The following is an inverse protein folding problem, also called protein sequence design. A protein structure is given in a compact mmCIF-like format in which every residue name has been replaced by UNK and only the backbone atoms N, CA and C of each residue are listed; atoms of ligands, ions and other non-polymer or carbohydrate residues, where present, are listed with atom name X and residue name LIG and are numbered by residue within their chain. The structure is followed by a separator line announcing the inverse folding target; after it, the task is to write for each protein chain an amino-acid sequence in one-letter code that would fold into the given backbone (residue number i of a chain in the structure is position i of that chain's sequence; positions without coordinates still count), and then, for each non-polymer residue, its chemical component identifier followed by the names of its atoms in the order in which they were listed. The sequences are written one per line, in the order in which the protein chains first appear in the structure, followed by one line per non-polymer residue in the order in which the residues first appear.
data_IF_424217598906
#
_entry.id   IF_424217598906
#
_cell.length_a   1.000
_cell.length_b   1.000
_cell.length_c   1.000
_cell.angle_alpha   90.00
_cell.angle_beta   90.00
_cell.angle_gamma   90.00
#
_symmetry.space_group_name_H-M   'P 1'
#
loop_
_entity.id
_entity.type
_entity.pdbx_description
1 polymer ?
#
# COMPACT_ATOMS: atom_id res chain seq x y z
N UNK A 1 8.94 17.64 -0.47
CA UNK A 1 7.99 16.28 -0.43
C UNK A 1 7.69 16.76 1.27
N UNK A 2 7.06 16.51 1.69
CA UNK A 2 6.37 16.18 3.21
C UNK A 2 6.15 15.19 3.49
N UNK A 3 7.14 14.31 4.83
CA UNK A 3 7.07 13.04 4.98
C UNK A 3 5.68 12.74 6.10
N UNK A 4 4.94 11.64 5.89
CA UNK A 4 4.25 11.33 6.71
C UNK A 4 4.91 11.00 8.25
N UNK A 5 4.16 11.89 9.59
CA UNK A 5 4.75 12.00 10.41
C UNK A 5 3.53 10.91 11.21
N UNK A 6 4.34 10.22 12.27
CA UNK A 6 3.35 9.42 12.92
C UNK A 6 3.05 10.51 14.24
N UNK A 7 1.54 10.41 14.89
CA UNK A 7 0.91 10.97 15.98
C UNK A 7 1.39 10.66 17.62
N UNK A 8 1.35 10.87 18.34
CA UNK A 8 1.64 10.32 19.27
C UNK A 8 0.65 9.27 19.79
N UNK A 9 -0.83 9.38 19.32
CA UNK A 9 -1.37 8.16 19.73
C UNK A 9 -2.24 8.55 17.78
N UNK A 10 -2.38 6.98 17.49
CA UNK A 10 -2.95 6.75 16.13
C UNK A 10 -3.79 5.89 16.07
N UNK A 11 -5.44 5.68 14.91
CA UNK A 11 -5.53 5.06 14.67
C UNK A 11 -5.26 4.16 13.19
N UNK A 12 -4.49 3.55 13.32
CA UNK A 12 -3.43 2.69 12.32
C UNK A 12 -3.70 2.06 11.55
N UNK A 13 -5.22 1.42 11.89
CA UNK A 13 -6.06 0.56 10.89
C UNK A 13 -7.50 0.55 11.18
N UNK A 14 -7.96 1.06 10.52
CA UNK A 14 -9.91 0.45 10.15
C UNK A 14 -10.01 -0.84 9.41
N UNK A 15 -10.82 -1.62 10.01
CA UNK A 15 -11.60 -2.67 9.57
C UNK A 15 -13.00 -2.42 9.81
N UNK A 16 -13.70 -1.78 8.64
CA UNK A 16 -15.12 -1.76 8.94
C UNK A 16 -15.83 -3.33 8.86
N UNK A 17 -17.01 -3.59 9.08
CA UNK A 17 -17.15 -4.54 8.70
C UNK A 17 -19.09 -4.89 8.97
N UNK A 18 -19.85 -5.76 9.13
CA UNK A 18 -21.04 -5.93 9.32
C UNK A 18 -21.76 -5.15 9.93
N UNK A 19 -22.38 -4.32 10.07
CA UNK A 19 -23.11 -3.10 11.59
C UNK A 19 -21.74 -3.12 12.67
N UNK A 20 -20.40 -3.07 12.20
CA UNK A 20 -19.46 -2.76 12.94
C UNK A 20 -17.89 -1.86 12.75
N UNK A 21 -17.12 -1.67 13.37
CA UNK A 21 -16.08 -1.16 12.84
C UNK A 21 -14.58 -2.08 13.87
N UNK A 22 -13.82 -2.71 13.48
CA UNK A 22 -12.52 -2.92 14.01
C UNK A 22 -11.66 -2.11 13.74
N UNK A 23 -10.62 -2.21 14.84
CA UNK A 23 -9.65 -0.64 14.86
C UNK A 23 -8.54 -1.08 15.46
N UNK A 24 -7.31 -0.70 15.00
CA UNK A 24 -6.03 -0.76 15.76
C UNK A 24 -5.37 0.64 15.84
N UNK A 25 -5.13 1.04 17.30
CA UNK A 25 -4.05 2.37 17.57
C UNK A 25 -2.82 1.97 18.11
N UNK A 26 -2.39 2.53 18.09
CA UNK A 26 -0.53 2.61 18.43
C UNK A 26 -0.81 3.98 19.39
N UNK A 27 0.20 4.15 20.97
CA UNK A 27 0.15 5.26 21.54
C UNK A 27 1.45 5.21 21.61
N UNK A 28 2.12 6.28 21.27
CA UNK A 28 3.75 6.52 21.42
C UNK A 28 4.01 7.10 22.92
N UNK A 29 3.19 7.17 23.80
CA UNK A 29 3.38 7.58 25.00
C UNK A 29 2.65 7.14 26.37
N UNK A 30 2.90 7.23 27.36
CA UNK A 30 2.21 6.80 28.94
C UNK A 30 0.48 6.51 28.76
N UNK A 31 0.14 5.72 28.61
CA UNK A 31 -1.81 5.40 29.38
C UNK A 31 -2.01 4.47 30.08
N UNK A 32 -3.35 4.89 30.55
CA UNK A 32 -3.67 3.79 31.23
C UNK A 32 -5.16 3.08 30.55
N UNK A 33 -5.93 4.13 29.28
CA UNK A 33 -6.95 3.32 29.16
C UNK A 33 -7.22 4.41 27.92
N UNK A 34 -7.95 3.93 26.99
CA UNK A 34 -9.04 4.54 26.17
C UNK A 34 -10.07 4.71 25.74
N UNK A 35 -10.27 6.04 25.24
CA UNK A 35 -11.71 6.05 24.94
C UNK A 35 -11.62 6.45 23.92
N UNK A 36 -13.08 5.79 23.25
CA UNK A 36 -13.55 5.76 22.03
C UNK A 36 -14.37 6.01 22.13
N UNK A 37 -15.09 7.09 20.64
CA UNK A 37 -16.22 7.18 20.88
C UNK A 37 -16.68 7.63 19.27
N UNK A 38 -17.98 7.25 19.04
CA UNK A 38 -18.28 7.19 17.50
C UNK A 38 -19.55 8.14 17.33
N UNK A 39 -19.38 8.97 16.51
CA UNK A 39 -20.05 10.15 16.33
C UNK A 39 -20.62 10.07 14.51
N UNK A 40 -22.52 10.54 14.47
CA UNK A 40 -22.78 10.79 13.15
C UNK A 40 -21.93 11.94 12.93
N UNK A 41 -22.09 12.26 11.68
CA UNK A 41 -21.38 13.75 10.72
C UNK A 41 -22.13 14.74 11.15
N UNK A 42 -23.40 14.90 11.65
CA UNK A 42 -23.85 15.74 12.31
C UNK A 42 -23.62 16.36 13.88
N UNK A 43 -22.79 15.25 14.44
CA UNK A 43 -21.92 15.20 15.50
C UNK A 43 -22.49 14.61 16.97
N UNK A 44 -23.66 13.86 16.55
CA UNK A 44 -24.70 12.87 17.60
C UNK A 44 -23.89 12.22 18.03
N UNK A 45 -23.86 11.60 19.31
CA UNK A 45 -22.77 10.34 19.92
C UNK A 45 -23.82 9.34 19.68
N UNK A 46 -23.29 8.59 19.10
CA UNK A 46 -23.71 6.86 19.04
C UNK A 46 -23.24 5.79 19.87
N UNK A 47 -22.07 5.72 20.23
CA UNK A 47 -21.28 4.96 21.12
C UNK A 47 -20.00 5.53 21.90
N UNK A 48 -20.06 4.73 23.23
CA UNK A 48 -19.17 5.16 24.12
C UNK A 48 -18.28 4.14 24.45
N UNK A 49 -17.08 3.85 24.43
CA UNK A 49 -16.27 2.70 25.08
C UNK A 49 -15.20 3.15 25.61
N UNK A 50 -15.07 2.73 27.03
CA UNK A 50 -13.56 2.18 27.90
C UNK A 50 -12.99 1.68 27.51
N UNK A 51 -11.57 1.51 27.07
CA UNK A 51 -10.99 -0.02 27.28
C UNK A 51 -8.98 -0.08 27.14
N UNK A 52 -8.94 -0.67 27.51
CA UNK A 52 -6.63 -0.87 27.70
C UNK A 52 -6.53 -1.90 26.39
N UNK A 53 -7.35 -1.87 25.65
CA UNK A 53 -6.91 -2.75 23.96
C UNK A 53 -6.68 -1.58 23.12
N UNK A 54 -5.76 -1.85 22.45
CA UNK A 54 -5.12 -1.29 21.18
C UNK A 54 -6.11 -2.08 20.06
N UNK A 55 -6.24 -3.27 20.58
CA UNK A 55 -7.19 -4.04 19.27
C UNK A 55 -8.83 -3.84 19.45
N UNK A 56 -9.85 -3.01 19.02
CA UNK A 56 -10.59 -2.76 19.23
C UNK A 56 -11.62 -3.22 18.38
N UNK A 57 -13.28 -3.82 18.77
CA UNK A 57 -14.29 -3.61 17.83
C UNK A 57 -15.79 -3.26 18.53
N UNK A 58 -16.17 -2.08 17.96
CA UNK A 58 -17.67 -1.53 18.11
C UNK A 58 -18.66 -2.07 17.07
N UNK A 59 -19.52 -2.42 17.95
CA UNK A 59 -20.58 -3.26 16.85
C UNK A 59 -21.86 -2.38 17.51
N UNK A 60 -22.82 -2.56 16.52
CA UNK A 60 -24.50 -2.08 16.65
C UNK A 60 -24.53 -0.72 15.68
N UNK A 61 -23.82 -0.69 14.51
CA UNK A 61 -23.51 0.40 14.13
C UNK A 61 -24.45 0.07 12.46
N UNK A 62 -24.96 1.36 11.75
CA UNK A 62 -26.00 0.40 10.61
C UNK A 62 -25.22 0.74 9.39
N UNK A 63 -25.29 -0.14 8.33
CA UNK A 63 -24.52 -0.14 7.37
C UNK A 63 -24.88 0.63 6.21
N UNK A 64 -24.05 1.37 5.89
CA UNK A 64 -24.06 2.41 4.64
C UNK A 64 -24.19 3.51 5.40
N UNK A 65 -23.70 3.99 6.82
CA UNK A 65 -23.83 5.07 7.18
C UNK A 65 -22.39 5.75 7.74
N UNK A 66 -21.90 6.60 7.51
CA UNK A 66 -20.74 7.36 7.44
C UNK A 66 -20.82 8.03 8.82
N UNK A 67 -19.77 7.36 9.55
CA UNK A 67 -19.52 7.97 10.73
C UNK A 67 -18.01 8.65 10.84
N UNK A 68 -18.19 9.22 12.23
CA UNK A 68 -16.45 9.46 12.87
C UNK A 68 -16.03 8.86 13.72
N UNK A 69 -15.28 8.21 14.13
CA UNK A 69 -14.33 7.34 15.17
C UNK A 69 -13.22 8.73 15.82
N UNK A 70 -13.47 8.61 17.25
CA UNK A 70 -12.76 9.50 17.74
C UNK A 70 -11.95 8.46 18.72
N UNK A 71 -10.79 9.13 19.25
CA UNK A 71 -9.73 8.03 20.41
C UNK A 71 -8.90 9.11 21.43
N UNK A 72 -9.43 8.72 22.28
CA UNK A 72 -8.53 9.79 23.23
C UNK A 72 -7.46 8.91 23.87
N UNK A 73 -6.20 8.76 24.38
CA UNK A 73 -5.35 8.29 25.79
C UNK A 73 -5.59 8.83 26.79
N UNK A 74 -5.78 8.59 27.92
CA UNK A 74 -6.25 8.93 29.32
C UNK A 74 -5.17 7.97 30.34
N UNK A 75 -4.48 8.81 31.01
CA UNK A 75 -3.57 8.08 31.95
C UNK A 75 -3.93 9.31 33.50
N UNK A 76 -4.62 8.40 34.91
CA UNK A 76 -4.91 8.96 36.06
C UNK A 76 -6.55 10.27 35.74
N UNK A 77 -6.86 9.51 35.32
CA UNK A 77 -8.22 9.93 34.71
C UNK A 77 -8.45 11.11 33.74
N UNK A 78 -6.75 11.77 33.01
CA UNK A 78 -6.37 12.40 32.40
C UNK A 78 -6.18 12.55 30.84
N UNK A 79 -7.19 13.05 30.28
CA UNK A 79 -6.58 12.87 28.55
C UNK A 79 -5.23 13.70 28.37
N UNK A 80 -4.42 12.61 27.81
CA UNK A 80 -2.87 12.69 27.63
C UNK A 80 -2.68 12.87 26.00
N UNK A 81 -3.58 12.29 25.18
CA UNK A 81 -3.58 12.60 24.03
C UNK A 81 -5.06 12.29 22.64
N UNK A 82 -5.09 12.82 22.41
CA UNK A 82 -6.13 12.47 21.29
C UNK A 82 -5.62 12.15 19.63
N UNK A 83 -6.03 11.19 19.40
CA UNK A 83 -5.80 10.94 17.71
C UNK A 83 -6.77 11.47 16.91
N UNK A 84 -6.18 12.16 15.73
CA UNK A 84 -6.86 12.11 14.67
C UNK A 84 -8.24 11.56 14.07
N UNK A 85 -9.25 12.07 14.03
CA UNK A 85 -10.36 11.43 13.70
C UNK A 85 -10.56 10.82 12.98
N UNK A 86 -11.39 9.39 12.41
CA UNK A 86 -11.35 9.01 11.32
C UNK A 86 -12.66 8.94 10.51
N UNK A 87 -12.81 8.59 9.44
CA UNK A 87 -14.33 9.11 8.84
C UNK A 87 -14.27 7.41 8.65
N UNK A 88 -15.44 5.95 8.94
CA UNK A 88 -15.43 4.98 7.91
C UNK A 88 -17.24 4.44 7.99
N UNK A 89 -17.70 4.03 7.28
CA UNK A 89 -18.45 3.54 6.69
C UNK A 89 -18.50 1.92 6.50
N UNK A 90 -19.85 1.03 7.74
CA UNK A 90 -20.12 -0.05 8.05
C UNK A 90 -20.70 -0.94 6.93
N UNK A 91 -19.90 -1.82 6.64
CA UNK A 91 -21.12 -2.91 5.30
C UNK A 91 -20.53 -4.52 6.04
N UNK A 92 -20.57 -4.99 4.79
CA UNK A 92 -20.55 -6.34 3.93
C UNK A 92 -19.51 -6.34 3.16
N UNK A 93 -18.63 -6.38 3.71
CA UNK A 93 -17.12 -7.03 2.42
C UNK A 93 -17.19 -8.11 2.25
N UNK A 94 -16.79 -8.88 1.16
CA UNK A 94 -16.12 -10.45 0.91
C UNK A 94 -15.02 -10.45 1.54
N UNK A 95 -14.85 -11.46 2.26
CA UNK A 95 -13.15 -11.61 2.79
C UNK A 95 -12.94 -10.72 4.14
N UNK A 96 -11.75 -10.86 4.31
CA UNK A 96 -11.32 -9.87 5.50
C UNK A 96 -10.93 -8.44 4.98
N UNK A 97 -10.72 -7.42 5.38
CA UNK A 97 -10.64 -6.37 5.57
C UNK A 97 -9.52 -6.15 6.09
N UNK A 98 -8.62 -5.93 5.21
CA UNK A 98 -6.83 -5.83 5.60
C UNK A 98 -7.11 -4.48 6.33
N UNK A 99 -7.02 -3.18 5.59
CA UNK A 99 -7.37 -2.39 5.77
C UNK A 99 -8.40 -1.31 5.30
N UNK A 100 -8.87 -0.20 5.66
CA UNK A 100 -9.62 0.87 5.15
C UNK A 100 -9.48 2.26 5.15
N UNK A 101 -9.58 3.27 3.88
CA UNK A 101 -9.28 4.39 4.20
C UNK A 101 -10.72 4.91 3.60
N UNK A 102 -11.59 6.09 4.37
CA UNK A 102 -12.80 6.75 3.64
C UNK A 102 -12.13 7.13 2.68
N UNK A 103 -12.80 7.28 1.48
CA UNK A 103 -12.48 8.62 0.28
C UNK A 103 -12.48 10.09 1.05
N UNK A 104 -13.46 10.52 2.03
CA UNK A 104 -13.53 11.79 1.90
C UNK A 104 -12.21 12.07 3.47
N UNK A 105 -11.92 11.16 4.09
CA UNK A 105 -10.89 10.86 5.25
C UNK A 105 -9.22 11.50 4.40
N UNK A 106 -8.79 12.70 4.73
CA UNK A 106 -8.14 13.12 3.94
C UNK A 106 -6.71 13.65 5.12
N UNK A 107 -6.67 12.40 6.07
CA UNK A 107 -5.25 12.58 6.84
C UNK A 107 -4.49 11.95 6.43
N UNK A 108 -4.15 11.22 5.14
CA UNK A 108 -2.86 10.75 4.39
C UNK A 108 -2.48 12.01 3.11
N UNK A 109 -3.01 13.15 3.36
CA UNK A 109 -2.66 13.82 2.11
C UNK A 109 -1.59 14.61 2.76
N UNK A 110 -0.33 14.95 1.94
CA UNK A 110 -0.69 14.81 0.37
C UNK A 110 -0.42 14.03 -0.03
N UNK A 111 -0.10 12.75 0.40
CA UNK A 111 0.11 11.23 -0.50
C UNK A 111 -1.47 10.74 -1.14
N UNK A 112 -2.55 10.73 -0.39
CA UNK A 112 -3.71 10.61 -1.15
C UNK A 112 -5.05 10.12 0.16
N UNK A 113 -5.68 9.92 -0.66
CA UNK A 113 -7.05 9.37 0.40
C UNK A 113 -7.89 8.18 -0.02
N UNK A 114 -7.38 6.87 -0.91
CA UNK A 114 -8.01 5.60 -0.95
C UNK A 114 -6.83 4.42 -1.09
N UNK A 115 -7.29 3.27 -0.54
CA UNK A 115 -6.05 2.77 -0.47
C UNK A 115 -6.37 1.42 -1.84
N UNK A 116 -5.44 1.47 -2.79
CA UNK A 116 -4.60 1.12 -3.55
C UNK A 116 -3.84 0.00 -4.18
N UNK A 117 -3.07 -0.21 -5.31
CA UNK A 117 -2.35 -1.36 -5.49
C UNK A 117 -2.25 -2.17 -4.69
N UNK A 118 -2.43 -3.35 -4.51
CA UNK A 118 -2.41 -4.05 -3.44
C UNK A 118 -1.97 -5.68 -3.64
N UNK A 119 -0.66 -5.43 -2.55
CA UNK A 119 0.03 -6.92 -2.89
C UNK A 119 0.10 -7.53 -1.76
N UNK A 120 0.10 -9.50 -1.92
CA UNK A 120 0.13 -9.91 -1.13
C UNK A 120 1.19 -10.96 -1.24
N UNK A 121 1.98 -11.65 -0.60
CA UNK A 121 2.86 -12.06 -0.35
C UNK A 121 3.05 -13.35 1.05
N UNK A 122 3.55 -15.05 0.46
CA UNK A 122 2.87 -15.86 1.74
C UNK A 122 4.09 -16.06 1.88
N UNK A 123 5.17 -16.03 3.01
CA UNK A 123 6.44 -16.32 3.52
C UNK A 123 6.99 -17.85 4.42
N UNK A 124 8.06 -18.27 3.91
CA UNK A 124 8.11 -19.39 3.75
C UNK A 124 7.62 -20.07 5.76
N UNK A 125 7.94 -18.75 6.33
CA UNK A 125 6.98 -19.26 7.83
C UNK A 125 5.59 -19.53 7.99
N UNK A 126 4.72 -19.24 6.54
CA UNK A 126 2.90 -18.96 6.64
C UNK A 126 2.80 -17.93 6.95
N UNK A 127 3.64 -16.97 7.27
CA UNK A 127 3.31 -15.25 7.60
C UNK A 127 2.56 -14.97 6.02
N UNK A 128 1.21 -14.50 6.27
CA UNK A 128 1.59 -13.11 5.43
C UNK A 128 1.15 -12.04 5.56
N UNK A 129 1.82 -11.16 4.40
CA UNK A 129 2.10 -10.35 4.39
C UNK A 129 1.22 -9.36 3.41
N UNK A 130 0.71 -8.28 3.62
CA UNK A 130 -0.32 -7.62 2.59
C UNK A 130 -0.02 -6.00 2.72
N UNK A 131 0.47 -5.03 1.19
CA UNK A 131 0.61 -3.98 1.39
C UNK A 131 -0.44 -3.47 0.07
N UNK A 132 -0.78 -2.00 0.98
CA UNK A 132 -1.37 -1.40 0.24
C UNK A 132 -0.95 -0.05 -0.46
N UNK A 133 -0.79 0.83 -1.29
CA UNK A 133 -0.59 2.64 -1.66
C UNK A 133 -1.51 3.53 -0.83
N UNK A 134 -1.38 4.90 -0.58
CA UNK A 134 -2.07 6.05 -0.46
C UNK A 134 -2.39 6.11 -2.09
N UNK A 135 -3.27 6.54 -2.51
CA UNK A 135 -3.60 6.87 -3.90
C UNK A 135 -4.27 7.98 -4.11
N UNK A 136 -4.39 8.94 -4.73
CA UNK A 136 -5.33 9.85 -5.57
C UNK A 136 -4.34 10.30 -6.79
N UNK A 137 -4.75 10.39 -7.50
CA UNK A 137 -4.02 11.09 -8.69
C UNK A 137 -3.88 12.35 -9.07
N UNK A 138 -4.30 13.28 -8.28
CA UNK A 138 -3.79 14.58 -8.05
C UNK A 138 -3.22 15.16 -6.69
N UNK A 139 -2.58 13.74 -6.27
CA UNK A 139 -1.57 13.92 -5.11
C UNK A 139 -0.23 13.28 -5.61
N UNK A 140 1.14 13.04 -4.08
CA UNK A 140 2.27 12.59 -4.41
C UNK A 140 1.90 11.45 -4.92
N UNK A 141 1.46 10.83 -4.50
CA UNK A 141 1.15 9.15 -4.50
C UNK A 141 2.53 8.45 -3.96
N UNK A 142 3.13 8.73 -2.84
CA UNK A 142 4.25 7.90 -2.51
C UNK A 142 4.39 7.44 -0.89
N UNK A 143 3.19 7.06 -0.54
CA UNK A 143 2.81 6.32 0.86
C UNK A 143 2.53 4.92 0.63
N UNK A 144 2.87 4.21 1.48
CA UNK A 144 2.47 2.62 1.42
C UNK A 144 2.35 1.81 2.52
N UNK A 145 1.82 1.16 3.03
CA UNK A 145 1.43 0.60 3.91
C UNK A 145 1.87 -1.02 4.08
N UNK A 146 2.32 -1.40 4.91
CA UNK A 146 2.89 -3.02 5.09
C UNK A 146 1.80 -3.44 6.49
N UNK A 147 1.23 -4.86 6.47
CA UNK A 147 0.42 -5.53 6.89
C UNK A 147 0.92 -6.97 7.49
N UNK A 148 0.71 -7.82 8.66
CA UNK A 148 1.04 -8.83 8.49
C UNK A 148 -0.33 -9.74 9.10
N UNK A 149 -0.36 -10.87 8.65
CA UNK A 149 -1.40 -11.65 9.06
C UNK A 149 -0.73 -13.01 9.55
N UNK A 150 -0.43 -13.55 11.48
CA UNK A 150 -0.59 -15.32 11.37
C UNK A 150 -1.28 -16.46 11.35
N UNK A 151 -2.27 -16.03 11.20
CA UNK A 151 -3.46 -16.79 11.16
C UNK A 151 -4.51 -16.89 9.77
N UNK A 152 -3.38 -17.15 8.82
CA UNK A 152 -3.98 -17.21 7.74
C UNK A 152 -4.97 -16.13 6.59
N UNK A 153 -4.67 -14.69 6.76
CA UNK A 153 -5.55 -13.61 6.93
C UNK A 153 -6.83 -13.43 7.54
N UNK A 154 -7.28 -14.07 8.60
CA UNK A 154 -8.20 -13.79 9.75
C UNK A 154 -7.91 -12.63 10.20
N UNK A 155 -6.51 -12.25 10.64
CA UNK A 155 -6.62 -11.06 11.71
C UNK A 155 -5.51 -10.52 10.96
N UNK A 156 -5.40 -9.20 10.72
CA UNK A 156 -4.19 -8.13 10.29
C UNK A 156 -3.56 -7.35 11.24
N UNK A 157 -2.52 -6.99 11.57
CA UNK A 157 -2.03 -5.80 11.89
C UNK A 157 -1.00 -4.84 11.20
N UNK A 158 -0.62 -3.34 11.29
CA UNK A 158 0.33 -3.34 10.72
C UNK A 158 1.74 -2.86 11.40
N UNK A 159 2.63 -3.42 10.28
CA UNK A 159 4.06 -3.58 10.36
C UNK A 159 4.74 -2.48 10.58
N UNK A 160 4.61 -1.73 9.31
CA UNK A 160 5.70 -0.84 8.42
C UNK A 160 4.34 -0.05 8.12
N UNK A 161 4.86 1.08 7.08
CA UNK A 161 5.07 2.05 6.22
C UNK A 161 6.42 2.21 5.49
N UNK A 162 6.36 2.44 4.43
CA UNK A 162 7.55 2.70 3.68
C UNK A 162 6.97 4.34 2.83
N UNK A 163 7.69 5.09 2.72
CA UNK A 163 8.26 6.42 2.02
C UNK A 163 9.52 6.93 1.67
N UNK A 164 9.30 7.29 0.54
CA UNK A 164 8.69 7.49 -0.87
C UNK A 164 8.38 6.33 -1.19
N UNK A 165 7.31 5.43 -1.49
CA UNK A 165 6.74 4.32 -1.67
C UNK A 165 5.35 4.40 -2.69
N UNK A 166 5.57 4.08 -3.91
CA UNK A 166 4.04 4.05 -4.66
C UNK A 166 3.97 2.59 -5.36
N UNK A 167 3.12 1.95 -5.54
CA UNK A 167 2.97 1.10 -6.60
C UNK A 167 3.50 -0.36 -6.15
N UNK A 168 3.60 -0.34 -4.96
CA UNK A 168 4.81 -1.37 -3.95
C UNK A 168 4.42 -2.95 -4.34
N UNK A 169 5.49 -3.75 -5.16
CA UNK A 169 5.37 -5.01 -5.31
C UNK A 169 5.89 -5.71 -4.05
N UNK A 170 5.27 -6.45 -2.50
CA UNK A 170 6.38 -7.51 -2.28
C UNK A 170 6.38 -8.67 -3.20
N UNK A 171 7.96 -9.61 -2.33
CA UNK A 171 8.13 -10.70 -2.88
C UNK A 171 9.29 -11.04 -2.01
N UNK A 172 9.42 -12.20 -1.88
CA UNK A 172 10.18 -12.98 -1.10
C UNK A 172 11.67 -13.91 -1.94
N UNK A 173 12.90 -13.61 -1.61
CA UNK A 173 14.04 -13.99 -2.53
C UNK A 173 14.96 -14.17 -1.39
N UNK A 174 15.83 -15.30 -1.42
CA UNK A 174 16.70 -16.05 -0.86
C UNK A 174 16.62 -15.53 0.94
N UNK A 175 15.89 -15.57 1.69
CA UNK A 175 15.79 -15.26 3.16
C UNK A 175 15.08 -13.85 2.92
N UNK A 176 14.87 -12.83 2.05
CA UNK A 176 14.42 -11.26 2.61
C UNK A 176 13.16 -11.35 1.89
N UNK A 177 12.62 -9.86 2.55
CA UNK A 177 11.20 -9.81 2.14
C UNK A 177 11.93 -8.26 1.19
N UNK A 178 11.22 -8.63 0.07
CA UNK A 178 11.88 -7.08 -0.88
C UNK A 178 10.16 -6.53 -1.27
N UNK A 179 10.36 -4.87 -1.55
CA UNK A 179 9.78 -4.29 -1.92
C UNK A 179 9.71 -3.30 -3.25
N UNK A 180 9.33 -3.64 -4.03
CA UNK A 180 9.73 -2.84 -5.72
C UNK A 180 8.77 -1.89 -6.03
N UNK A 181 8.99 -0.95 -5.97
CA UNK A 181 8.43 0.49 -5.82
C UNK A 181 8.17 1.42 -6.37
N UNK A 182 7.35 2.57 -7.14
CA UNK A 182 7.69 3.54 -7.74
C UNK A 182 7.92 4.71 -6.87
N UNK A 183 9.10 5.52 -6.70
CA UNK A 183 9.34 6.66 -5.55
C UNK A 183 7.67 7.43 -5.70
N UNK A 184 6.72 8.12 -6.99
CA UNK A 184 5.95 8.33 -7.32
C UNK A 184 5.12 7.66 -8.59
N UNK A 185 4.32 8.32 -8.87
CA UNK A 185 3.95 8.11 -10.29
C UNK A 185 4.83 8.80 -10.87
N UNK A 186 5.71 7.81 -11.99
CA UNK A 186 6.82 8.38 -13.33
C UNK A 186 7.75 8.75 -12.24
N UNK A 187 8.24 8.44 -11.02
CA UNK A 187 9.15 8.83 -10.24
C UNK A 187 10.41 7.75 -10.52
N UNK A 188 10.85 7.27 -9.54
CA UNK A 188 12.47 6.85 -9.96
C UNK A 188 11.76 4.90 -9.40
N UNK A 189 12.36 3.92 -10.26
CA UNK A 189 11.95 2.44 -9.43
C UNK A 189 12.74 2.49 -8.61
N UNK A 190 12.42 1.86 -7.40
CA UNK A 190 13.35 1.88 -6.29
C UNK A 190 13.32 0.19 -5.82
N UNK A 191 13.91 0.21 -5.14
CA UNK A 191 14.05 -1.01 -4.19
C UNK A 191 14.24 -1.26 -2.92
N UNK A 192 13.72 -2.03 -1.71
CA UNK A 192 14.13 -2.09 -0.59
C UNK A 192 13.73 -3.21 0.16
N UNK A 193 15.01 -3.78 0.94
CA UNK A 193 14.82 -5.10 1.54
C UNK A 193 14.91 -4.86 3.02
N UNK A 194 14.01 -6.43 3.47
CA UNK A 194 13.81 -6.27 5.13
C UNK A 194 14.46 -7.63 5.35
N UNK A 195 14.35 -7.59 6.50
CA UNK A 195 14.12 -9.66 7.13
C UNK A 195 13.29 -10.12 7.67
N UNK A 196 12.24 -8.87 7.57
CA UNK A 196 10.94 -9.29 8.60
C UNK A 196 9.59 -8.38 8.03
N UNK A 197 9.89 -7.57 7.28
CA UNK A 197 8.29 -6.77 6.66
C UNK A 197 8.77 -5.64 7.28
N UNK A 198 8.91 -5.38 8.66
CA UNK A 198 9.05 -4.10 9.63
C UNK A 198 9.88 -3.13 9.85
N UNK A 199 11.31 -3.78 9.75
CA UNK A 199 12.26 -2.60 9.22
C UNK A 199 12.90 -2.72 7.48
N UNK A 200 12.94 -1.77 7.24
CA UNK A 200 13.25 -1.69 5.61
C UNK A 200 15.03 -0.65 5.51
N UNK A 201 15.58 -1.30 4.69
CA UNK A 201 16.72 -0.91 4.02
C UNK A 201 16.58 0.97 3.83
N UNK A 202 17.72 1.76 3.57
CA UNK A 202 17.44 2.32 2.94
C UNK A 202 17.22 1.78 1.23
N UNK A 203 16.56 2.48 0.37
CA UNK A 203 15.95 1.90 -0.78
C UNK A 203 17.02 2.30 -2.23
N UNK A 204 17.58 1.55 -2.93
CA UNK A 204 18.74 1.53 -3.98
C UNK A 204 17.24 1.86 -5.28
N UNK A 205 18.02 2.98 -6.19
CA UNK A 205 17.25 3.19 -6.93
C UNK A 205 17.89 2.15 -8.67
N UNK A 206 17.10 1.84 -8.97
CA UNK A 206 17.17 0.44 -10.13
C UNK A 206 17.22 1.51 -11.45
N UNK A 207 16.25 2.19 -11.77
CA UNK A 207 15.99 3.15 -12.97
C UNK A 207 15.66 4.96 -12.68
N UNK A 208 16.30 5.18 -13.46
CA UNK A 208 15.93 7.08 -12.17
C UNK A 208 14.38 7.42 -12.83
N UNK A 209 13.70 7.99 -12.22
CA UNK A 209 12.87 9.06 -12.72
C UNK A 209 12.81 9.57 -13.59
N UNK A 210 11.24 10.22 -13.85
CA UNK A 210 10.77 11.27 -14.44
C UNK A 210 9.95 11.84 -14.23
N UNK A 211 8.81 12.49 -15.09
CA UNK A 211 7.59 13.35 -14.16
C UNK A 211 6.11 13.05 -15.59
N UNK A 212 5.13 13.65 -14.93
CA UNK A 212 3.92 13.56 -15.85
C UNK A 212 3.85 13.79 -16.95
N UNK A 213 4.63 15.06 -16.74
CA UNK A 213 4.84 15.56 -18.90
C UNK A 213 5.74 15.31 -19.42
N UNK A 214 7.21 14.46 -18.70
CA UNK A 214 8.06 14.04 -19.61
C UNK A 214 8.40 12.89 -19.92
N UNK A 215 7.71 12.00 -19.19
CA UNK A 215 7.25 10.46 -18.81
C UNK A 215 8.28 10.19 -18.02
N UNK A 216 8.38 8.81 -17.42
CA UNK A 216 8.85 8.29 -16.98
C UNK A 216 8.72 6.13 -16.82
N UNK A 217 9.42 5.82 -15.73
CA UNK A 217 8.93 4.42 -15.35
C UNK A 217 7.99 4.31 -15.03
N UNK A 218 7.03 3.13 -15.09
CA UNK A 218 5.53 3.22 -14.58
C UNK A 218 5.35 1.41 -14.17
N UNK A 219 4.84 1.14 -12.89
CA UNK A 219 5.03 -0.52 -12.58
C UNK A 219 4.05 -0.31 -11.74
N UNK A 220 3.07 -1.14 -12.32
CA UNK A 220 1.93 -2.05 -11.07
C UNK A 220 2.42 -2.65 -10.51
N UNK A 221 1.92 -3.33 -9.00
CA UNK A 221 2.49 -4.14 -8.27
C UNK A 221 2.82 -5.46 -9.02
N UNK A 222 2.85 -5.63 -10.08
CA UNK A 222 2.58 -7.01 -11.36
C UNK A 222 4.24 -7.97 -10.66
N UNK A 223 3.81 -9.62 -11.05
CA UNK A 223 4.70 -10.46 -10.02
C UNK A 223 5.44 -10.12 -10.57
N UNK A 224 6.78 -10.59 -9.75
CA UNK A 224 8.25 -11.64 -9.95
C UNK A 224 8.16 -12.85 -9.86
N UNK A 225 9.21 -13.03 -11.30
CA UNK A 225 9.10 -14.30 -11.53
C UNK A 225 10.64 -14.87 -11.68
N UNK A 226 10.73 -16.11 -11.65
CA UNK A 226 12.31 -16.92 -11.51
C UNK A 226 11.84 -17.69 -12.45
N UNK A 227 12.60 -17.35 -13.94
CA UNK A 227 13.12 -18.19 -14.72
C UNK A 227 14.36 -17.75 -15.68
N UNK A 228 15.21 -18.91 -15.99
CA UNK A 228 15.93 -19.17 -16.87
C UNK A 228 17.31 -18.50 -15.86
N UNK A 229 17.12 -18.90 -14.80
CA UNK A 229 18.27 -18.09 -13.89
C UNK A 229 18.37 -16.70 -13.25
N UNK A 230 17.28 -16.21 -13.65
CA UNK A 230 17.05 -14.61 -13.37
C UNK A 230 15.77 -14.29 -12.78
N UNK A 231 15.35 -13.67 -11.88
CA UNK A 231 13.94 -12.92 -11.25
C UNK A 231 13.69 -12.30 -12.32
N UNK A 232 12.56 -12.01 -13.14
CA UNK A 232 12.08 -10.93 -14.34
C UNK A 232 10.50 -10.18 -13.62
N UNK A 233 10.70 -9.14 -13.61
CA UNK A 233 9.07 -8.61 -13.88
C UNK A 233 8.56 -7.74 -15.00
N UNK A 234 7.79 -7.28 -15.34
CA UNK A 234 7.39 -6.17 -15.99
C UNK A 234 7.50 -4.71 -15.53
N UNK A 235 7.40 -3.81 -16.82
CA UNK A 235 7.59 -2.11 -16.55
C UNK A 235 7.67 -1.50 -17.77
N UNK A 236 6.27 -0.67 -17.50
CA UNK A 236 6.25 0.32 -18.49
C UNK A 236 6.81 1.79 -18.33
N UNK A 237 6.91 2.26 -19.74
CA UNK A 237 7.79 3.54 -19.32
C UNK A 237 6.82 4.69 -20.39
N UNK A 238 6.83 5.64 -19.93
CA UNK A 238 5.24 6.99 -20.99
C UNK A 238 4.52 7.78 -20.03
N UNK A 239 4.20 8.37 -20.33
CA UNK A 239 3.76 9.45 -19.88
C UNK A 239 1.50 9.90 -20.83
N UNK A 240 0.87 10.14 -19.44
CA UNK A 240 -0.35 10.68 -19.44
C UNK A 240 -0.76 11.62 -20.65
N UNK A 241 0.17 12.23 -20.26
CA UNK A 241 -0.05 13.69 -20.73
C UNK A 241 1.10 13.77 -22.41
N UNK A 242 1.79 12.62 -22.29
CA UNK A 242 2.27 12.38 -24.01
C UNK A 242 1.46 10.95 -25.06
N UNK A 243 0.25 10.71 -24.47
CA UNK A 243 -0.20 9.68 -25.43
C UNK A 243 0.23 8.39 -25.55
N UNK A 244 0.46 7.39 -24.26
CA UNK A 244 0.80 6.39 -24.38
C UNK A 244 2.20 5.58 -23.68
N UNK A 245 2.11 4.19 -23.48
CA UNK A 245 3.06 3.30 -22.92
C UNK A 245 3.82 2.63 -23.55
N UNK A 246 5.05 2.45 -23.26
CA UNK A 246 5.76 1.21 -23.70
C UNK A 246 6.20 0.03 -22.54
N UNK A 247 6.10 -1.32 -22.92
CA UNK A 247 6.14 -2.23 -22.39
C UNK A 247 7.43 -2.59 -22.12
N UNK A 248 8.15 -3.22 -21.19
CA UNK A 248 9.98 -4.05 -21.01
C UNK A 248 9.71 -4.86 -19.87
N UNK A 249 10.38 -5.57 -20.04
CA UNK A 249 10.74 -6.43 -18.76
C UNK A 249 12.71 -5.80 -17.94
N UNK A 250 12.25 -5.67 -16.75
CA UNK A 250 13.65 -5.94 -16.27
C UNK A 250 14.16 -7.03 -15.21
N UNK A 251 15.19 -7.39 -15.09
CA UNK A 251 15.88 -8.83 -14.56
C UNK A 251 17.00 -8.57 -13.81
N UNK A 252 17.24 -9.58 -12.88
CA UNK A 252 18.63 -9.63 -12.10
C UNK A 252 18.68 -11.10 -11.89
N UNK A 253 20.21 -11.34 -12.05
CA UNK A 253 20.20 -13.09 -12.30
C UNK A 253 19.70 -13.34 -10.16
N UNK A 254 19.33 -14.53 -10.05
CA UNK A 254 18.55 -14.70 -8.71
C UNK A 254 20.04 -15.08 -8.01
N UNK A 255 21.14 -15.09 -8.28
CA UNK A 255 21.83 -15.86 -7.55
C UNK A 255 22.94 -13.83 -7.21
N UNK A 256 22.76 -13.15 -7.40
CA UNK A 256 23.27 -11.79 -7.71
C UNK A 256 22.08 -11.06 -6.45
N UNK A 257 23.65 -10.03 -5.60
CA UNK A 257 22.88 -8.94 -4.85
C UNK A 257 21.94 -8.13 -5.36
N UNK A 258 20.79 -8.06 -4.86
CA UNK A 258 19.33 -7.28 -5.86
C UNK A 258 19.33 -6.10 -4.85
N UNK A 259 20.19 -5.47 -4.12
CA UNK A 259 20.66 -4.25 -3.87
C UNK A 259 21.90 -3.45 -4.50
N UNK A 260 22.18 -4.24 -5.69
CA UNK A 260 23.42 -3.45 -6.21
C UNK A 260 22.69 -3.10 -7.64
N UNK A 261 22.10 -2.21 -8.05
CA UNK A 261 21.54 -1.93 -8.92
C UNK A 261 22.23 -2.17 -10.84
N UNK A 262 23.31 -2.15 -10.47
CA UNK A 262 24.44 -3.02 -11.72
C UNK A 262 24.13 -4.07 -12.30
N UNK A 263 23.80 -4.87 -11.11
CA UNK A 263 23.43 -6.09 -11.37
C UNK A 263 21.88 -6.47 -12.51
N UNK A 264 21.12 -5.17 -12.33
CA UNK A 264 19.71 -5.26 -13.27
C UNK A 264 19.89 -5.05 -14.25
N UNK A 265 19.15 -5.31 -15.06
CA UNK A 265 19.12 -4.84 -16.73
C UNK A 265 17.62 -4.58 -17.25
N UNK A 266 17.63 -3.71 -18.10
CA UNK A 266 16.01 -3.41 -19.02
C UNK A 266 16.25 -3.86 -20.40
N UNK A 267 15.25 -4.72 -20.71
CA UNK A 267 15.34 -5.25 -21.99
C UNK A 267 15.15 -3.82 -23.02
N UNK A 268 15.00 -2.80 -22.69
CA UNK A 268 14.12 -1.54 -23.24
C UNK A 268 12.69 -1.35 -23.55
N UNK A 269 11.68 -0.71 -24.16
CA UNK A 269 10.38 -0.83 -24.02
C UNK A 269 10.13 -0.94 -25.24
N UNK A 270 8.93 -1.69 -25.80
CA UNK A 270 8.28 -1.75 -26.81
C UNK A 270 7.22 -0.63 -26.79
N UNK A 271 6.78 -0.33 -28.06
CA UNK A 271 5.85 0.95 -28.09
C UNK A 271 4.46 0.29 -28.59
N UNK A 272 3.35 0.32 -27.71
CA UNK A 272 1.91 0.60 -28.74
C UNK A 272 1.77 0.58 -30.16
N UNK A 273 1.61 -0.48 -30.67
CA UNK A 273 1.67 -0.66 -32.22
C UNK A 273 0.03 -0.95 -32.63
N UNK A 274 -0.59 0.10 -33.37
CA UNK A 274 -2.35 -0.09 -33.11
C UNK A 274 -2.55 -1.11 -34.38
N UNK A 275 -1.35 -1.44 -35.17
CA UNK A 275 -1.76 -1.99 -36.49
C UNK A 275 -1.82 -3.99 -35.75
N UNK A 276 -1.11 -4.20 -34.75
CA UNK A 276 -0.90 -5.56 -34.45
C UNK A 276 -2.64 -6.18 -34.17
N UNK A 277 -2.16 -7.42 -34.36
CA UNK A 277 -3.79 -8.75 -34.35
C UNK A 277 -4.47 -7.84 -33.29
N UNK A 278 -5.39 -7.94 -32.76
CA UNK A 278 -6.30 -7.67 -31.38
C UNK A 278 -6.05 -6.59 -30.74
N UNK A 279 -5.46 -5.49 -31.60
CA UNK A 279 -4.95 -4.56 -31.25
C UNK A 279 -6.36 -3.30 -30.63
N UNK A 280 -6.29 -2.66 -29.62
CA UNK A 280 -7.65 -1.64 -29.29
C UNK A 280 -7.42 -0.48 -30.75
N UNK A 281 -9.03 -0.31 -31.14
CA UNK A 281 -9.30 0.26 -32.30
C UNK A 281 -9.47 1.83 -31.58
N UNK A 282 -9.02 2.47 -30.69
CA UNK A 282 -9.74 3.83 -30.34
C UNK A 282 -8.49 4.64 -29.35
N UNK A 283 -8.67 5.57 -28.74
CA UNK A 283 -7.84 6.07 -28.03
C UNK A 283 -7.17 5.21 -26.88
N UNK A 284 -5.81 4.94 -26.93
CA UNK A 284 -5.47 3.89 -25.79
C UNK A 284 -4.62 4.65 -25.50
N UNK A 285 -4.09 4.13 -24.16
CA UNK A 285 -2.60 4.61 -23.15
C UNK A 285 -1.66 3.88 -23.32
N UNK A 286 -1.28 3.47 -24.88
CA UNK A 286 -0.30 2.04 -25.19
C UNK A 286 -0.58 1.22 -24.20
N UNK A 287 0.86 0.10 -24.45
CA UNK A 287 0.94 -1.03 -23.55
C UNK A 287 1.28 -0.16 -22.16
N UNK A 288 -0.03 -1.14 -21.05
CA UNK A 288 -0.22 -0.48 -19.94
C UNK A 288 0.33 -1.53 -19.04
N UNK A 289 0.93 -1.56 -17.87
CA UNK A 289 0.60 -3.09 -16.84
C UNK A 289 0.91 -3.90 -17.00
N UNK A 290 2.01 -4.66 -17.72
CA UNK A 290 2.52 -5.10 -18.40
C UNK A 290 3.07 -6.07 -17.33
N UNK A 291 2.49 -7.72 -18.23
CA UNK A 291 3.12 -8.85 -17.09
C UNK A 291 4.75 -9.77 -17.73
N UNK A 292 5.22 -10.30 -16.67
CA UNK A 292 6.19 -11.62 -17.14
C UNK A 292 5.35 -12.69 -17.23
N UNK A 293 5.55 -13.24 -18.00
CA UNK A 293 5.07 -15.21 -18.00
C UNK A 293 5.69 -15.86 -18.59
N UNK A 294 6.31 -17.00 -17.95
CA UNK A 294 6.74 -17.99 -18.87
C UNK A 294 5.60 -19.07 -19.78
N UNK A 295 6.29 -19.10 -21.13
CA UNK A 295 5.72 -19.70 -22.09
C UNK A 295 5.49 -21.02 -21.67
N UNK A 296 4.94 -22.03 -22.20
CA UNK A 296 4.98 -23.54 -22.07
C UNK A 296 5.62 -24.08 -22.28
N UNK A 297 6.41 -24.04 -23.69
CA UNK A 297 7.80 -24.15 -24.02
C UNK A 297 9.13 -23.64 -23.25
N UNK A 298 9.27 -22.36 -21.96
CA UNK A 298 10.16 -21.92 -21.16
C UNK A 298 10.24 -20.76 -21.72
#
# INVERSE_FOLDING_TARGET
MQPYLPSPLEIVRLAPGDQSIGFDCRAAIDWDSFRVTVHTLDGSLVRTLLTDQERVTISGLANGTNYLLCLTAQRAGRVVAEAPRRLFCPGRFPGTVVNYIHPDDHIYMPSGRSPASPSLLRLPSGRLLASHDVFWGECDQNLSFVFASDDEGVTWRLLSHLQPCFWGKLFYHRGAVYMLAMSAEYGALLLYRSDDGRTWSEPVELLPGGDRLRGGPHKAPMPVIACHGRLWTAIDHGSWTRGGHANGLISVPVDADLMDPSQWRCTGFLPYDPSWPGASRGQSTGCLEGNAVVAPDG
#
